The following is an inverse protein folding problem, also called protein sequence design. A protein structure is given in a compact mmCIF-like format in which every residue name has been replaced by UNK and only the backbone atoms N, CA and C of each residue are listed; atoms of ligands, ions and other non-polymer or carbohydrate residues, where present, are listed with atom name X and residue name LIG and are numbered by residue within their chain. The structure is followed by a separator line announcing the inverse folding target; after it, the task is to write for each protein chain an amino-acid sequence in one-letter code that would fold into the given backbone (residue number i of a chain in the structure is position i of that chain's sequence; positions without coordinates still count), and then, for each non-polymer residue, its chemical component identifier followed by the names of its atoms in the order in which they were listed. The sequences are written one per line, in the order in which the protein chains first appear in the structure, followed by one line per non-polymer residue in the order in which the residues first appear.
data_IF_949192522993
#
_entry.id   IF_949192522993
#
_cell.length_a   1.000
_cell.length_b   1.000
_cell.length_c   1.000
_cell.angle_alpha   90.00
_cell.angle_beta   90.00
_cell.angle_gamma   90.00
#
_symmetry.space_group_name_H-M   'P 1'
#
loop_
_entity.id
_entity.type
_entity.pdbx_description
1 polymer ?
#
# COMPACT_ATOMS: atom_id res chain seq x y z
N UNK A 1 7.27 13.87 8.15
CA UNK A 1 6.41 14.29 9.01
C UNK A 1 5.23 14.41 8.16
N UNK A 2 5.08 16.06 7.80
CA UNK A 2 4.10 16.79 7.01
C UNK A 2 2.81 15.87 6.10
N UNK A 3 3.54 14.90 5.73
CA UNK A 3 2.86 13.97 4.00
C UNK A 3 2.44 12.95 4.88
N UNK A 4 2.81 12.48 6.09
CA UNK A 4 2.69 11.06 6.75
C UNK A 4 0.82 11.48 7.50
N UNK A 5 0.93 12.68 8.55
CA UNK A 5 -0.47 13.02 8.63
C UNK A 5 -1.27 13.43 7.62
N UNK A 6 -0.95 13.88 6.68
CA UNK A 6 -2.20 14.46 5.35
C UNK A 6 -2.30 13.18 4.84
N UNK A 7 -1.68 12.48 4.47
CA UNK A 7 -1.93 10.88 4.14
C UNK A 7 -3.09 9.65 5.13
N UNK A 8 -2.75 10.20 6.38
CA UNK A 8 -3.70 9.62 7.58
C UNK A 8 -5.27 10.47 7.61
N UNK A 9 -4.90 11.37 7.30
CA UNK A 9 -6.31 12.41 7.20
C UNK A 9 -7.16 12.22 6.51
N UNK A 10 -6.49 11.56 5.12
CA UNK A 10 -7.34 11.45 3.87
C UNK A 10 -8.13 9.90 3.93
N UNK A 11 -7.23 9.18 4.99
CA UNK A 11 -7.59 8.06 4.72
C UNK A 11 -9.03 7.79 5.87
N UNK A 12 -8.66 8.62 6.60
CA UNK A 12 -9.97 8.80 7.79
C UNK A 12 -11.31 9.76 7.15
N UNK A 13 -11.10 10.43 6.30
CA UNK A 13 -12.30 10.81 5.52
C UNK A 13 -12.92 10.46 4.96
N UNK A 14 -11.61 9.53 3.89
CA UNK A 14 -12.53 8.26 3.12
C UNK A 14 -13.58 7.75 4.07
N UNK A 15 -13.13 6.74 4.89
CA UNK A 15 -13.38 6.11 5.92
C UNK A 15 -15.04 6.84 6.40
N UNK A 16 -14.95 7.89 6.77
CA UNK A 16 -16.42 8.91 7.32
C UNK A 16 -17.10 8.81 6.24
N UNK A 17 -16.68 9.45 4.69
CA UNK A 17 -17.74 9.53 3.62
C UNK A 17 -18.19 7.93 2.96
N UNK A 18 -17.29 6.98 3.66
CA UNK A 18 -18.35 5.77 3.05
C UNK A 18 -18.97 5.43 4.27
N UNK A 19 -19.20 5.99 5.78
CA UNK A 19 -20.14 5.68 6.50
C UNK A 19 -21.35 6.09 6.31
N UNK A 20 -21.14 7.69 5.77
CA UNK A 20 -22.19 8.63 5.56
C UNK A 20 -23.02 7.94 4.46
N UNK A 21 -22.20 7.46 3.18
CA UNK A 21 -22.67 6.44 2.56
C UNK A 21 -23.73 5.23 2.59
N UNK A 22 -22.91 4.69 3.35
CA UNK A 22 -23.69 3.51 3.87
C UNK A 22 -25.09 3.67 4.90
N UNK A 23 -25.36 5.25 5.24
CA UNK A 23 -26.41 5.60 6.42
C UNK A 23 -27.51 6.29 5.05
N UNK A 24 -27.00 6.98 3.88
CA UNK A 24 -28.10 7.30 2.96
C UNK A 24 -28.25 6.39 2.20
N UNK A 25 -27.71 5.22 1.93
CA UNK A 25 -28.24 4.23 1.12
C UNK A 25 -29.59 3.33 2.39
N UNK A 26 -28.97 3.60 3.14
CA UNK A 26 -30.73 2.73 4.51
C UNK A 26 -31.44 3.92 4.72
N UNK A 27 -31.43 4.86 4.66
CA UNK A 27 -32.26 6.14 4.40
C UNK A 27 -33.06 5.69 3.15
N UNK A 28 -32.45 5.79 1.71
CA UNK A 28 -33.28 5.81 0.32
C UNK A 28 -33.99 4.72 0.59
N UNK A 29 -33.47 3.62 0.94
CA UNK A 29 -34.49 2.11 1.00
C UNK A 29 -35.20 1.70 2.20
N UNK A 30 -35.41 2.59 3.17
CA UNK A 30 -36.04 2.60 3.87
C UNK A 30 -37.64 3.78 4.37
N UNK A 31 -38.62 2.84 3.21
CA UNK A 31 -39.79 3.73 3.18
C UNK A 31 -40.25 4.34 4.46
N UNK A 32 -40.56 3.39 5.36
CA UNK A 32 -41.37 3.66 6.55
C UNK A 32 -40.88 4.70 7.29
N UNK A 33 -39.35 4.42 7.69
CA UNK A 33 -38.80 5.06 8.64
C UNK A 33 -38.55 6.62 8.24
N UNK A 34 -38.93 7.14 7.19
CA UNK A 34 -39.10 8.61 6.30
C UNK A 34 -40.15 9.17 6.46
N UNK A 35 -40.97 7.62 6.69
CA UNK A 35 -42.46 8.84 6.60
C UNK A 35 -42.97 8.84 7.74
N UNK A 36 -42.75 7.99 8.89
CA UNK A 36 -42.43 8.34 10.60
C UNK A 36 -42.27 9.64 11.16
N UNK A 37 -41.15 9.60 10.74
CA UNK A 37 -40.37 11.11 10.79
C UNK A 37 -41.15 11.88 9.93
N UNK A 38 -41.35 12.26 9.22
CA UNK A 38 -42.09 13.25 8.24
C UNK A 38 -43.85 13.11 9.15
N UNK A 39 -44.24 12.27 9.50
CA UNK A 39 -45.54 12.25 10.50
C UNK A 39 -45.07 13.04 12.22
N UNK A 40 -44.15 12.40 12.44
CA UNK A 40 -44.07 12.95 13.97
C UNK A 40 -43.03 14.53 13.82
N UNK A 41 -42.53 15.18 12.44
CA UNK A 41 -42.28 16.11 12.33
C UNK A 41 -43.28 17.18 11.96
N UNK A 42 -44.32 16.96 10.74
CA UNK A 42 -45.29 17.73 9.85
C UNK A 42 -46.20 17.93 11.06
N UNK A 43 -46.59 16.56 12.57
CA UNK A 43 -47.67 17.06 13.48
C UNK A 43 -47.61 18.21 14.56
N UNK A 44 -46.50 18.52 14.50
CA UNK A 44 -45.33 19.94 15.03
C UNK A 44 -45.72 21.46 14.58
N UNK A 45 -46.19 21.16 13.55
CA UNK A 45 -46.70 22.61 12.26
C UNK A 45 -47.95 22.75 11.33
N UNK A 46 -48.58 21.67 11.85
CA UNK A 46 -50.34 21.95 11.24
C UNK A 46 -51.21 22.21 11.79
N UNK A 47 -51.86 23.37 11.04
CA UNK A 47 -53.20 23.11 11.65
C UNK A 47 -54.41 22.20 11.18
N UNK A 48 -55.44 21.99 11.86
CA UNK A 48 -56.53 21.09 11.78
C UNK A 48 -56.93 20.79 10.77
N UNK A 49 -56.87 21.56 9.98
CA UNK A 49 -57.84 21.41 8.37
C UNK A 49 -57.09 20.88 7.08
N UNK A 50 -56.05 20.12 7.05
CA UNK A 50 -55.08 19.60 6.15
C UNK A 50 -54.75 17.76 6.46
N UNK A 51 -55.31 16.98 5.56
CA UNK A 51 -55.24 15.61 5.71
C UNK A 51 -53.87 15.31 5.57
N UNK A 52 -53.29 15.04 6.90
CA UNK A 52 -51.65 14.77 7.12
C UNK A 52 -51.07 13.64 6.24
N UNK A 53 -52.18 12.70 5.61
CA UNK A 53 -51.32 11.30 5.58
C UNK A 53 -50.70 12.29 3.63
N UNK A 54 -51.64 12.83 2.81
CA UNK A 54 -51.32 13.44 1.54
C UNK A 54 -49.69 13.71 1.43
N UNK A 55 -49.72 14.99 2.49
CA UNK A 55 -48.22 16.03 2.43
C UNK A 55 -47.27 14.97 2.54
N UNK A 56 -46.71 14.02 3.47
CA UNK A 56 -45.82 13.07 3.64
C UNK A 56 -45.60 11.57 2.76
N UNK A 57 -46.66 11.19 1.72
CA UNK A 57 -46.83 10.41 0.89
C UNK A 57 -46.39 11.29 -0.36
N UNK A 58 -46.52 12.32 -0.41
CA UNK A 58 -45.64 13.37 -1.37
C UNK A 58 -44.31 13.31 -1.04
N UNK A 59 -43.86 13.69 -0.02
CA UNK A 59 -42.45 14.45 -0.09
C UNK A 59 -41.30 12.91 0.58
N UNK A 60 -41.63 12.09 0.99
CA UNK A 60 -40.77 10.90 0.67
C UNK A 60 -39.88 10.59 -0.19
N UNK A 61 -40.74 10.79 -1.30
CA UNK A 61 -40.18 10.57 -2.55
C UNK A 61 -39.02 11.68 -3.14
N UNK A 62 -38.99 12.68 -3.30
CA UNK A 62 -37.71 13.81 -3.29
C UNK A 62 -36.74 13.52 -1.81
N UNK A 63 -37.04 13.22 -0.93
CA UNK A 63 -36.16 12.60 0.22
C UNK A 63 -35.23 11.01 -0.30
N UNK A 64 -36.05 10.38 -0.63
CA UNK A 64 -35.47 9.30 -1.54
C UNK A 64 -34.36 9.32 -2.63
N UNK A 65 -34.48 10.27 -3.43
CA UNK A 65 -34.17 10.69 -4.54
C UNK A 65 -32.75 11.52 -4.03
N UNK A 66 -33.01 12.45 -3.01
CA UNK A 66 -31.83 13.44 -2.36
C UNK A 66 -30.83 12.32 -1.34
N UNK A 67 -31.33 11.29 -0.91
CA UNK A 67 -30.79 10.46 -0.08
C UNK A 67 -29.81 9.33 -0.79
N UNK A 68 -30.37 9.40 -2.13
CA UNK A 68 -29.86 8.25 -3.45
C UNK A 68 -28.60 8.84 -4.01
N UNK A 69 -28.83 10.24 -4.46
CA UNK A 69 -28.16 11.12 -5.15
C UNK A 69 -26.99 11.37 -4.09
N UNK A 70 -26.93 11.68 -2.59
CA UNK A 70 -25.87 11.82 -1.54
C UNK A 70 -25.17 10.41 -1.46
N UNK A 71 -25.75 9.70 -1.79
CA UNK A 71 -25.26 7.62 -1.82
C UNK A 71 -24.28 8.43 -2.74
N UNK A 72 -24.24 8.09 -3.96
CA UNK A 72 -23.63 8.13 -5.22
C UNK A 72 -22.20 9.26 -5.01
N UNK A 73 -22.89 10.66 -4.92
CA UNK A 73 -21.53 11.12 -4.93
C UNK A 73 -20.97 11.10 -3.41
N UNK A 74 -20.95 10.79 -2.32
CA UNK A 74 -20.42 10.30 -1.23
C UNK A 74 -19.12 9.35 -1.68
N UNK A 75 -19.93 7.90 -2.03
CA UNK A 75 -19.06 7.22 -2.81
C UNK A 75 -17.98 7.69 -3.76
N UNK A 76 -18.12 8.91 -4.59
CA UNK A 76 -16.95 9.05 -5.69
C UNK A 76 -16.23 9.67 -4.92
N UNK A 77 -16.81 10.62 -4.03
CA UNK A 77 -15.79 11.31 -3.36
C UNK A 77 -15.10 10.17 -2.43
N UNK A 78 -15.31 9.21 -1.41
CA UNK A 78 -14.51 8.64 -0.99
C UNK A 78 -13.71 7.90 -2.04
N UNK A 79 -13.63 7.12 -2.94
CA UNK A 79 -13.22 7.17 -3.87
C UNK A 79 -11.78 8.10 -4.17
N UNK A 80 -12.36 8.80 -4.24
CA UNK A 80 -11.32 10.28 -4.87
C UNK A 80 -9.92 10.23 -3.10
N UNK A 81 -10.43 10.16 -2.29
CA UNK A 81 -9.49 10.62 -0.69
C UNK A 81 -9.04 9.02 -0.72
N UNK A 82 -10.10 8.08 -0.82
CA UNK A 82 -8.66 6.59 -0.77
C UNK A 82 -7.64 7.14 -1.69
N UNK A 83 -7.96 7.25 -2.81
CA UNK A 83 -6.70 7.28 -4.00
C UNK A 83 -5.85 8.28 -3.31
N UNK A 84 -5.88 9.54 -3.01
CA UNK A 84 -4.90 10.34 -2.57
C UNK A 84 -4.14 9.83 -1.15
N UNK A 85 -4.97 9.39 0.02
CA UNK A 85 -4.34 8.47 1.04
C UNK A 85 -3.19 7.78 0.83
N UNK A 86 -3.63 7.15 -0.47
CA UNK A 86 -2.56 6.05 -1.02
C UNK A 86 -1.46 6.36 -1.29
N UNK A 87 -1.41 7.60 -2.31
CA UNK A 87 -0.18 8.07 -2.72
C UNK A 87 0.51 8.59 -1.39
N UNK A 88 0.00 9.05 -0.02
CA UNK A 88 0.80 9.96 1.14
C UNK A 88 0.96 8.89 2.09
N UNK A 89 0.38 7.83 1.82
CA UNK A 89 1.05 7.17 3.31
C UNK A 89 2.18 6.74 2.55
N UNK A 90 2.79 5.82 4.04
CA UNK A 90 4.14 4.96 3.22
C UNK A 90 3.41 3.68 2.65
N UNK A 91 2.68 3.46 2.85
CA UNK A 91 1.77 2.22 2.60
C UNK A 91 0.67 2.05 2.35
N UNK A 92 0.65 1.10 1.27
CA UNK A 92 -1.50 1.01 0.52
C UNK A 92 -1.84 0.58 2.09
N UNK A 93 -1.30 -0.52 2.85
CA UNK A 93 -1.79 -1.15 3.91
C UNK A 93 -2.19 -0.50 5.27
N UNK A 94 -1.36 0.65 5.79
CA UNK A 94 -1.66 1.75 6.97
C UNK A 94 -3.10 2.14 6.17
N UNK A 95 -3.31 2.99 4.98
CA UNK A 95 -4.31 4.00 4.37
C UNK A 95 -5.51 2.83 3.89
N UNK A 96 -5.34 1.32 3.72
CA UNK A 96 -6.73 1.06 3.98
C UNK A 96 -7.18 0.86 5.19
N UNK A 97 -6.30 -0.06 6.41
CA UNK A 97 -6.64 -0.07 7.42
C UNK A 97 -7.51 0.92 8.58
N UNK A 98 -6.86 2.27 8.27
CA UNK A 98 -7.29 3.60 9.11
C UNK A 98 -8.30 4.22 7.88
N UNK A 99 -8.79 3.53 6.74
CA UNK A 99 -10.21 3.74 5.93
C UNK A 99 -11.40 3.03 6.92
N UNK A 100 -11.00 1.65 6.43
CA UNK A 100 -11.79 0.78 7.44
C UNK A 100 -12.57 0.92 8.56
N UNK A 101 -11.04 1.01 9.38
CA UNK A 101 -11.97 1.51 10.85
C UNK A 101 -12.27 2.91 10.95
N UNK A 102 -12.06 3.87 10.41
CA UNK A 102 -12.70 5.01 10.05
C UNK A 102 -14.43 4.90 9.57
N UNK A 103 -14.63 3.66 8.82
CA UNK A 103 -15.90 3.66 8.38
C UNK A 103 -16.38 3.01 9.51
N UNK A 104 -16.14 1.80 9.63
CA UNK A 104 -17.13 1.05 10.83
C UNK A 104 -17.43 1.74 11.98
N UNK A 105 -16.22 2.55 12.93
CA UNK A 105 -16.48 3.65 14.04
C UNK A 105 -17.71 4.52 13.38
N UNK A 106 -17.31 4.92 12.23
CA UNK A 106 -18.51 6.36 11.78
C UNK A 106 -19.45 5.45 11.77
N UNK A 107 -19.75 4.39 10.93
CA UNK A 107 -20.82 3.85 10.72
C UNK A 107 -21.85 3.41 12.36
N UNK A 108 -21.04 2.90 12.98
CA UNK A 108 -21.71 2.73 14.61
C UNK A 108 -22.38 3.99 15.10
N UNK A 109 -21.56 5.14 15.12
CA UNK A 109 -22.14 6.38 15.19
C UNK A 109 -23.15 6.94 14.83
N UNK A 110 -22.82 7.26 13.56
CA UNK A 110 -24.43 7.48 12.41
C UNK A 110 -25.28 6.88 12.97
N UNK A 111 -25.15 5.38 13.00
CA UNK A 111 -26.70 4.14 13.49
C UNK A 111 -27.21 4.87 14.32
N UNK A 112 -26.35 4.91 15.76
CA UNK A 112 -26.62 4.71 16.68
C UNK A 112 -27.30 6.68 17.16
N UNK A 113 -26.99 6.81 16.38
CA UNK A 113 -27.52 8.57 16.69
C UNK A 113 -28.86 8.86 15.53
N UNK A 114 -28.52 8.48 14.12
CA UNK A 114 -30.16 8.82 13.45
C UNK A 114 -30.57 7.53 13.32
N UNK A 115 -31.03 6.14 13.79
CA UNK A 115 -31.95 5.53 14.22
C UNK A 115 -31.99 5.01 15.67
N UNK A 116 -31.11 5.07 16.46
CA UNK A 116 -31.33 4.89 18.01
C UNK A 116 -31.15 3.02 18.06
N UNK A 117 -30.38 2.56 17.01
CA UNK A 117 -29.98 1.15 16.81
C UNK A 117 -29.18 1.08 18.21
N UNK A 118 -29.85 0.24 19.02
CA UNK A 118 -28.64 -0.81 19.87
C UNK A 118 -27.63 -1.54 19.31
N UNK A 119 -26.27 -1.51 18.86
CA UNK A 119 -26.08 -2.77 18.21
C UNK A 119 -25.69 -3.74 19.37
N UNK A 120 -25.67 -5.06 19.27
CA UNK A 120 -25.64 -6.11 20.11
C UNK A 120 -24.22 -6.52 20.35
N UNK A 121 -23.82 -6.91 21.93
CA UNK A 121 -22.13 -7.26 22.20
C UNK A 121 -21.84 -7.82 20.86
N UNK A 122 -22.01 -8.84 19.92
CA UNK A 122 -21.54 -9.78 18.97
C UNK A 122 -20.77 -8.85 17.98
N UNK A 123 -21.78 -7.40 18.12
CA UNK A 123 -21.13 -6.67 16.59
C UNK A 123 -20.00 -6.07 16.99
N UNK A 124 -19.58 -5.53 18.26
CA UNK A 124 -18.45 -5.01 18.90
C UNK A 124 -17.39 -5.90 18.97
N UNK A 125 -17.67 -7.88 19.01
CA UNK A 125 -16.53 -8.59 18.93
C UNK A 125 -15.90 -8.81 17.47
N UNK A 126 -16.88 -8.69 16.44
CA UNK A 126 -16.59 -9.14 15.22
C UNK A 126 -16.10 -7.24 14.49
N UNK A 127 -15.80 -6.14 14.86
CA UNK A 127 -15.05 -5.22 14.63
C UNK A 127 -13.95 -5.38 15.16
N UNK A 128 -13.37 -5.84 16.73
CA UNK A 128 -12.58 -6.29 17.05
C UNK A 128 -11.52 -7.21 16.40
N UNK A 129 -12.14 -8.22 15.97
CA UNK A 129 -11.64 -9.36 15.27
C UNK A 129 -11.29 -8.91 13.93
N UNK A 130 -12.32 -8.01 13.46
CA UNK A 130 -11.62 -7.08 11.76
C UNK A 130 -10.76 -6.61 12.19
N UNK A 131 -10.35 -5.76 13.14
CA UNK A 131 -9.09 -4.72 12.87
C UNK A 131 -8.14 -5.84 13.73
N UNK A 132 -8.31 -6.75 14.08
CA UNK A 132 -7.14 -7.32 14.68
C UNK A 132 -6.69 -8.37 13.52
N UNK A 133 -7.38 -9.00 12.63
CA UNK A 133 -7.06 -9.64 11.64
C UNK A 133 -6.65 -8.94 10.42
N UNK A 134 -6.91 -7.67 10.52
CA UNK A 134 -5.70 -6.21 9.14
C UNK A 134 -4.87 -6.38 9.58
N UNK A 135 -4.72 -6.12 11.22
CA UNK A 135 -3.66 -5.80 11.82
C UNK A 135 -2.37 -6.91 11.97
N UNK A 136 -2.81 -8.44 12.23
CA UNK A 136 -2.10 -9.33 11.95
C UNK A 136 -1.73 -10.02 10.77
N UNK A 137 -1.99 -9.89 9.80
CA UNK A 137 -2.01 -9.96 8.11
C UNK A 137 -0.57 -8.71 7.63
N UNK A 138 -1.03 -7.74 8.39
CA UNK A 138 0.20 -6.61 8.28
C UNK A 138 1.73 -6.54 9.04
N UNK A 139 1.79 -7.41 10.18
CA UNK A 139 2.60 -7.75 11.20
C UNK A 139 3.24 -8.96 10.10
N UNK A 140 2.83 -10.00 9.45
CA UNK A 140 3.37 -11.05 8.65
C UNK A 140 4.02 -10.73 7.13
N UNK A 141 3.44 -9.25 7.02
CA UNK A 141 4.40 -8.33 6.01
C UNK A 141 5.95 -8.23 6.08
N UNK A 142 6.78 -9.36 5.65
CA UNK A 142 8.27 -8.68 6.03
C UNK A 142 8.67 -6.78 5.24
N UNK A 143 9.10 -6.09 6.62
CA UNK A 143 9.30 -5.00 6.23
C UNK A 143 10.39 -5.18 5.29
N UNK A 144 10.89 -5.52 4.13
CA UNK A 144 11.93 -5.65 3.29
C UNK A 144 11.52 -3.89 2.41
N UNK A 145 12.97 -3.65 2.39
CA UNK A 145 12.36 -1.77 1.71
C UNK A 145 11.62 -1.07 2.41
N UNK A 146 11.98 -1.17 3.82
CA UNK A 146 12.33 0.41 4.62
C UNK A 146 13.81 0.99 3.91
N UNK A 147 13.12 1.77 3.36
CA UNK A 147 14.39 3.07 2.88
C UNK A 147 14.15 4.02 4.86
N UNK A 148 15.78 4.10 5.11
CA UNK A 148 15.50 4.60 6.21
C UNK A 148 14.96 6.00 6.17
N UNK A 149 14.00 6.24 6.57
CA UNK A 149 13.62 7.83 7.12
C UNK A 149 14.07 7.45 8.71
N UNK A 150 15.62 8.32 8.74
CA UNK A 150 15.80 8.63 9.81
C UNK A 150 17.17 9.20 10.27
N UNK A 151 18.14 9.25 8.86
CA UNK A 151 19.37 10.31 9.52
C UNK A 151 19.14 11.44 8.38
N UNK A 152 19.02 12.95 8.37
CA UNK A 152 18.93 13.83 7.33
C UNK A 152 20.38 13.81 6.98
N UNK A 153 21.60 13.33 7.12
CA UNK A 153 22.69 13.09 6.97
C UNK A 153 23.07 11.83 6.72
N UNK A 154 22.62 10.95 6.05
CA UNK A 154 22.52 9.71 5.95
C UNK A 154 22.42 9.34 4.19
N UNK A 155 22.92 9.14 3.29
CA UNK A 155 22.51 8.55 1.87
C UNK A 155 22.52 7.54 1.66
N UNK A 156 21.54 7.01 0.50
CA UNK A 156 21.91 5.40 0.72
C UNK A 156 22.05 5.21 -0.43
N UNK A 157 22.48 4.09 -1.85
CA UNK A 157 22.19 3.89 -3.04
C UNK A 157 22.06 2.33 -2.46
N UNK A 158 20.64 1.53 -2.91
CA UNK A 158 20.82 0.46 -3.06
C UNK A 158 20.62 -0.82 -4.41
N UNK A 159 21.54 -1.76 -4.35
CA UNK A 159 21.61 -2.32 -5.92
C UNK A 159 20.92 -4.05 -5.81
N UNK A 160 20.58 -4.65 -7.15
CA UNK A 160 20.35 -6.12 -6.37
C UNK A 160 21.26 -6.53 -7.70
N UNK A 161 22.97 -7.14 -7.09
CA UNK A 161 23.89 -7.59 -8.01
C UNK A 161 24.12 -9.24 -7.66
N UNK A 162 23.72 -9.94 -8.86
CA UNK A 162 23.98 -11.19 -9.13
C UNK A 162 25.27 -11.11 -8.46
N UNK A 163 25.02 -13.00 -8.23
CA UNK A 163 26.42 -13.59 -7.53
C UNK A 163 27.64 -13.75 -8.05
N UNK A 164 28.55 -13.68 -8.21
CA UNK A 164 29.94 -13.60 -8.86
C UNK A 164 30.29 -12.75 -9.37
N UNK A 165 29.45 -11.08 -9.49
CA UNK A 165 30.23 -10.35 -10.04
C UNK A 165 31.02 -8.96 -9.66
N UNK A 166 31.59 -9.02 -10.61
CA UNK A 166 32.90 -7.71 -9.95
C UNK A 166 32.15 -6.86 -10.08
N UNK A 167 32.31 -5.61 -8.64
CA UNK A 167 31.92 -4.34 -8.95
C UNK A 167 33.06 -3.26 -8.59
N UNK A 168 32.75 -2.45 -9.31
CA UNK A 168 33.91 -0.91 -9.27
C UNK A 168 33.13 0.37 -9.11
N UNK A 169 33.41 0.89 -8.23
CA UNK A 169 33.35 2.43 -8.63
C UNK A 169 34.19 3.60 -7.63
N UNK A 170 33.56 4.63 -8.64
CA UNK A 170 34.43 5.72 -8.11
C UNK A 170 33.64 7.07 -7.66
N UNK A 171 34.29 7.49 -7.02
CA UNK A 171 33.58 8.60 -5.87
C UNK A 171 34.07 10.19 -5.74
N UNK A 172 33.72 10.83 -6.51
CA UNK A 172 34.09 12.59 -5.70
C UNK A 172 33.26 13.06 -5.02
N UNK A 173 33.32 13.97 -4.21
CA UNK A 173 32.44 14.43 -3.02
C UNK A 173 33.30 15.95 -3.18
N UNK A 174 32.44 17.00 -3.49
CA UNK A 174 32.10 18.34 -3.22
C UNK A 174 32.60 19.03 -1.63
N UNK A 175 34.09 19.07 -1.95
CA UNK A 175 34.79 19.72 -0.87
C UNK A 175 33.63 21.06 -0.14
N UNK A 176 33.06 20.85 0.93
CA UNK A 176 32.48 21.82 1.90
C UNK A 176 33.28 22.61 3.03
N UNK A 177 33.36 23.55 3.31
CA UNK A 177 34.29 23.58 4.82
C UNK A 177 33.69 23.41 5.73
N UNK A 178 33.76 22.37 6.83
CA UNK A 178 33.37 21.82 8.29
C UNK A 178 32.67 20.98 7.96
N UNK A 179 32.78 19.97 7.05
CA UNK A 179 32.10 18.85 6.90
C UNK A 179 32.43 17.97 6.69
N UNK A 180 32.74 16.61 7.30
CA UNK A 180 33.17 15.33 6.96
C UNK A 180 32.00 14.60 6.67
N UNK A 181 32.39 13.52 5.36
CA UNK A 181 31.70 12.47 4.66
C UNK A 181 32.22 10.98 5.17
N UNK A 182 31.92 10.23 5.39
CA UNK A 182 31.92 8.82 5.73
C UNK A 182 31.28 7.38 4.50
N UNK A 183 31.86 6.96 3.82
CA UNK A 183 31.49 6.15 2.92
C UNK A 183 31.45 4.63 3.34
N UNK A 184 29.95 4.07 3.58
CA UNK A 184 29.95 2.45 3.84
C UNK A 184 29.33 1.64 2.98
N UNK A 185 29.78 0.67 2.57
CA UNK A 185 29.41 -0.16 1.88
C UNK A 185 28.62 -1.51 2.45
N UNK A 186 27.58 -1.84 2.47
CA UNK A 186 26.99 -2.51 3.35
C UNK A 186 26.11 -3.69 2.39
N UNK A 187 26.73 -5.31 2.85
CA UNK A 187 25.60 -6.31 2.38
C UNK A 187 23.84 -6.26 2.75
N UNK A 188 23.07 -6.91 2.07
CA UNK A 188 21.92 -7.04 3.64
C UNK A 188 21.84 -7.74 4.62
N UNK A 189 22.98 -8.53 4.54
CA UNK A 189 23.46 -8.83 6.28
C UNK A 189 24.17 -7.55 7.13
N UNK A 190 24.28 -6.79 6.41
CA UNK A 190 24.51 -5.05 7.09
C UNK A 190 26.38 -5.97 7.31
N UNK A 191 26.54 -6.68 6.62
CA UNK A 191 27.93 -7.13 6.25
C UNK A 191 28.54 -6.22 5.64
N UNK A 192 30.13 -5.36 6.37
CA UNK A 192 30.32 -3.94 5.64
C UNK A 192 31.71 -4.80 4.80
N UNK A 193 31.58 -4.53 3.63
CA UNK A 193 32.42 -4.64 2.29
C UNK A 193 33.42 -3.54 2.16
N UNK A 194 32.81 -2.53 2.37
CA UNK A 194 33.95 -1.26 2.29
C UNK A 194 33.71 -0.32 2.96
N UNK A 195 34.63 0.32 3.77
CA UNK A 195 34.44 1.59 4.73
C UNK A 195 35.80 2.51 4.84
N UNK A 196 35.17 4.07 4.33
CA UNK A 196 35.88 4.63 4.24
C UNK A 196 35.56 6.28 5.25
N UNK A 197 36.60 6.61 6.11
CA UNK A 197 36.00 7.46 6.89
C UNK A 197 37.03 9.27 6.16
N UNK A 198 35.83 9.95 6.52
CA UNK A 198 36.95 11.10 5.49
C UNK A 198 37.15 10.79 4.14
N UNK A 199 35.88 10.61 3.55
CA UNK A 199 35.79 10.23 2.02
C UNK A 199 35.71 11.79 1.24
N UNK A 200 36.62 11.98 0.18
CA UNK A 200 37.14 13.44 -0.68
C UNK A 200 36.54 12.40 -2.19
N UNK A 201 38.05 11.89 -2.48
CA UNK A 201 37.65 10.97 -4.17
C UNK A 201 38.52 9.40 -3.49
N UNK A 202 37.79 8.80 -4.22
CA UNK A 202 38.59 7.49 -4.43
C UNK A 202 38.17 6.53 -5.10
N UNK A 203 38.51 5.20 -4.99
CA UNK A 203 38.00 4.00 -6.21
C UNK A 203 37.93 2.75 -4.60
N UNK A 204 36.81 2.09 -5.60
CA UNK A 204 36.65 0.62 -4.64
C UNK A 204 36.42 -0.25 -5.74
N UNK A 205 36.62 -2.01 -5.09
CA UNK A 205 36.33 -3.22 -5.89
C UNK A 205 36.51 -3.61 -5.22
N UNK A 206 34.92 -4.98 -5.23
CA UNK A 206 34.54 -6.00 -4.36
C UNK A 206 34.03 -7.08 -5.80
N UNK A 207 33.95 -8.05 -5.02
CA UNK A 207 33.18 -9.32 -6.08
C UNK A 207 31.99 -9.78 -4.97
N UNK A 208 30.81 -9.69 -5.42
CA UNK A 208 29.87 -10.16 -4.42
C UNK A 208 29.98 -11.90 -4.64
N UNK A 209 29.67 -12.24 -3.46
CA UNK A 209 29.61 -13.74 -3.14
C UNK A 209 28.04 -14.65 -2.93
N UNK A 210 27.37 -14.07 -3.31
CA UNK A 210 25.89 -14.44 -3.11
C UNK A 210 25.41 -13.21 -3.77
N UNK A 211 23.83 -13.66 -4.57
CA UNK A 211 22.67 -12.53 -4.97
C UNK A 211 22.40 -12.40 -3.76
N UNK A 212 22.67 -10.97 -3.52
CA UNK A 212 22.51 -10.18 -2.28
C UNK A 212 22.08 -8.13 -2.86
N UNK A 213 21.41 -7.92 -2.25
CA UNK A 213 21.28 -6.48 -1.79
C UNK A 213 22.27 -5.89 -1.35
N UNK A 214 22.98 -5.41 -1.76
CA UNK A 214 24.15 -3.86 -1.60
C UNK A 214 23.67 -2.49 -1.50
N UNK A 215 24.19 -1.88 -0.20
CA UNK A 215 23.91 -0.60 0.26
C UNK A 215 25.42 0.41 0.12
N UNK A 216 25.33 1.13 -0.68
CA UNK A 216 26.45 2.19 -0.64
C UNK A 216 26.07 3.56 0.11
N UNK A 217 26.55 3.89 1.60
CA UNK A 217 25.84 4.79 1.53
C UNK A 217 26.99 5.83 2.38
N UNK A 218 26.46 7.31 2.00
CA UNK A 218 27.23 8.23 2.58
C UNK A 218 26.52 9.34 4.03
N UNK A 219 27.60 9.21 4.56
CA UNK A 219 27.19 9.60 6.10
C UNK A 219 27.98 10.66 6.37
N UNK A 220 27.32 11.93 6.13
CA UNK A 220 27.92 13.63 6.71
C UNK A 220 27.82 13.42 7.97
N UNK A 221 29.11 14.28 8.55
CA UNK A 221 28.91 14.92 10.22
C UNK A 221 29.34 15.92 10.07
N UNK A 222 28.20 16.63 10.21
CA UNK A 222 28.75 18.38 11.34
C UNK A 222 29.39 18.05 12.11
N UNK A 223 30.50 18.83 12.49
CA UNK A 223 30.98 19.38 14.10
C UNK A 223 30.70 19.96 15.09
N UNK A 224 29.65 20.61 14.44
CA UNK A 224 28.51 21.32 15.35
C UNK A 224 27.21 20.44 15.15
N UNK A 225 26.92 19.67 16.34
CA UNK A 225 25.65 18.88 16.37
C UNK A 225 24.22 19.67 16.41
N UNK A 226 23.93 21.29 15.99
CA UNK A 226 23.08 21.88 15.76
C UNK A 226 22.72 22.31 14.35
N UNK A 227 23.27 22.37 13.22
CA UNK A 227 23.13 22.94 12.34
C UNK A 227 22.76 22.36 11.12
N UNK A 228 21.53 22.04 10.36
CA UNK A 228 21.12 21.88 9.20
C UNK A 228 22.37 21.55 8.21
N UNK A 229 23.16 20.88 7.55
CA UNK A 229 24.30 20.14 6.87
C UNK A 229 24.09 20.45 5.83
N UNK A 230 25.10 21.37 5.42
CA UNK A 230 25.04 22.43 3.88
C UNK A 230 25.15 21.04 2.38
N UNK A 231 23.60 21.18 1.56
CA UNK A 231 23.67 20.24 0.58
C UNK A 231 25.04 20.11 0.14
N UNK A 232 25.41 18.99 -0.15
CA UNK A 232 26.86 18.26 -0.94
C UNK A 232 26.69 17.44 -2.12
N UNK A 233 27.54 17.94 -3.32
CA UNK A 233 26.94 16.98 -4.39
C UNK A 233 28.22 15.72 -4.42
N UNK A 234 27.43 14.54 -4.35
CA UNK A 234 27.94 13.61 -4.55
C UNK A 234 28.14 13.05 -6.01
N UNK A 235 28.91 12.85 -6.78
CA UNK A 235 29.27 11.85 -7.91
C UNK A 235 29.76 10.51 -7.61
N UNK A 236 28.81 9.27 -7.48
CA UNK A 236 29.08 7.98 -7.64
C UNK A 236 28.74 7.03 -9.63
N UNK A 237 30.38 7.24 -9.60
CA UNK A 237 29.98 6.19 -11.04
C UNK A 237 30.29 4.79 -10.41
N UNK A 238 29.21 3.82 -10.58
CA UNK A 238 29.53 2.34 -10.67
C UNK A 238 28.98 1.41 -11.25
N UNK A 239 30.13 0.49 -11.66
CA UNK A 239 29.94 -0.07 -12.77
C UNK A 239 30.15 -1.72 -11.91
N UNK A 240 29.46 -2.56 -13.19
CA UNK A 240 28.95 -4.25 -12.37
C UNK A 240 29.69 -5.33 -13.56
N UNK A 241 30.11 -6.35 -13.62
CA UNK A 241 30.04 -7.15 -14.31
C UNK A 241 31.40 -7.07 -15.55
N UNK A 242 31.51 -6.82 -16.96
CA UNK A 242 31.70 -7.08 -17.96
C UNK A 242 32.69 -5.68 -17.79
N UNK A 243 31.59 -4.22 -17.35
CA UNK A 243 31.65 -3.18 -17.67
C UNK A 243 33.17 -2.57 -16.57
N UNK A 244 33.47 -3.11 -15.53
CA UNK A 244 33.88 -3.37 -13.95
C UNK A 244 35.29 -3.88 -14.60
N UNK A 245 35.39 -4.51 -15.46
CA UNK A 245 36.99 -5.21 -15.93
C UNK A 245 37.79 -4.48 -16.65
N UNK A 246 38.94 -4.20 -16.58
CA UNK A 246 39.97 -4.19 -17.25
C UNK A 246 40.84 -4.33 -17.87
N UNK A 247 39.73 -4.40 -18.84
CA UNK A 247 40.61 -5.06 -20.07
C UNK A 247 42.22 -5.59 -21.09
N UNK A 248 42.46 -3.47 -20.51
CA UNK A 248 43.91 -3.33 -20.98
C UNK A 248 44.86 -3.71 -20.07
N UNK A 249 44.65 -3.76 -18.50
CA UNK A 249 45.52 -4.94 -17.93
C UNK A 249 45.71 -6.08 -18.05
N UNK A 250 44.77 -6.93 -18.32
CA UNK A 250 44.44 -8.54 -18.53
C UNK A 250 45.35 -8.55 -20.03
N UNK A 251 45.12 -7.37 -21.34
CA UNK A 251 46.25 -7.46 -21.87
C UNK A 251 47.15 -7.44 -21.61
N UNK A 252 47.89 -6.53 -20.86
CA UNK A 252 49.23 -6.12 -20.69
C UNK A 252 49.60 -8.04 -19.85
N UNK A 253 49.08 -8.58 -19.42
CA UNK A 253 49.35 -9.80 -18.70
C UNK A 253 49.40 -10.58 -19.26
N UNK A 254 48.62 -11.26 -20.27
CA UNK A 254 48.15 -11.72 -20.77
C UNK A 254 48.77 -11.30 -22.48
N UNK A 255 49.38 -10.38 -22.74
CA UNK A 255 50.45 -10.43 -24.00
C UNK A 255 49.18 -10.42 -25.34
N UNK A 256 48.17 -10.35 -24.75
CA UNK A 256 47.01 -10.41 -25.98
C UNK A 256 46.97 -8.84 -27.10
N UNK A 257 46.84 -9.33 -28.47
CA UNK A 257 46.86 -8.31 -29.30
C UNK A 257 45.64 -7.63 -29.45
N UNK A 258 45.82 -6.10 -29.86
CA UNK A 258 44.90 -5.75 -29.32
C UNK A 258 42.95 -6.04 -29.70
N UNK A 259 43.14 -6.46 -31.25
CA UNK A 259 42.11 -7.37 -31.92
C UNK A 259 41.25 -8.89 -30.77
N UNK A 260 42.53 -9.61 -30.24
CA UNK A 260 42.25 -10.23 -29.18
C UNK A 260 41.63 -9.82 -27.70
N UNK A 261 41.77 -8.64 -27.17
CA UNK A 261 41.49 -7.56 -26.44
C UNK A 261 39.67 -8.04 -26.81
N UNK A 262 39.45 -7.28 -27.86
CA UNK A 262 38.13 -6.98 -28.26
C UNK A 262 37.31 -7.83 -28.40
N UNK A 263 38.07 -9.30 -28.55
CA UNK A 263 37.37 -10.29 -28.71
C UNK A 263 36.92 -11.03 -27.46
N UNK A 264 37.22 -10.53 -26.45
CA UNK A 264 37.74 -11.26 -25.36
C UNK A 264 36.41 -10.47 -24.53
N UNK A 265 36.23 -9.31 -24.66
CA UNK A 265 35.28 -8.35 -24.33
C UNK A 265 34.07 -8.78 -24.62
N UNK A 266 34.19 -9.11 -26.18
CA UNK A 266 32.93 -9.24 -26.77
C UNK A 266 32.34 -10.89 -26.30
N UNK A 267 33.19 -12.03 -26.04
CA UNK A 267 32.95 -13.32 -25.15
C UNK A 267 32.26 -12.88 -24.31
N UNK A 268 33.62 -12.50 -23.44
CA UNK A 268 32.56 -11.72 -21.66
C UNK A 268 30.82 -11.50 -21.91
N UNK A 269 30.86 -9.83 -22.60
CA UNK A 269 29.52 -9.71 -22.82
C UNK A 269 28.67 -10.61 -23.35
N UNK A 270 28.56 -11.04 -24.20
CA UNK A 270 27.78 -12.36 -24.74
C UNK A 270 27.16 -13.69 -23.46
N UNK A 271 28.41 -13.70 -22.65
CA UNK A 271 27.97 -15.03 -21.61
C UNK A 271 27.34 -14.07 -20.68
N UNK A 272 27.88 -12.99 -20.38
CA UNK A 272 26.82 -12.49 -19.13
C UNK A 272 25.50 -12.13 -20.09
N UNK A 273 25.01 -11.78 -20.99
CA UNK A 273 23.61 -11.71 -21.68
C UNK A 273 23.07 -12.88 -21.36
N UNK A 274 23.89 -13.85 -21.97
CA UNK A 274 22.95 -15.43 -21.99
C UNK A 274 22.75 -15.70 -20.43
N UNK A 275 23.67 -15.79 -19.06
CA UNK A 275 23.21 -15.65 -18.14
C UNK A 275 22.66 -15.30 -17.83
N UNK A 276 22.00 -13.77 -18.02
CA UNK A 276 20.97 -13.08 -17.08
C UNK A 276 19.93 -13.61 -18.51
N UNK A 277 19.60 -13.81 -19.58
CA UNK A 277 18.83 -14.61 -20.07
C UNK A 277 17.60 -15.83 -19.27
N UNK A 278 18.93 -16.25 -19.26
CA UNK A 278 18.70 -17.63 -18.32
C UNK A 278 17.97 -18.03 -16.85
N UNK A 279 18.35 -16.57 -16.60
CA UNK A 279 17.83 -16.41 -15.13
C UNK A 279 16.31 -15.69 -15.42
N UNK A 280 16.30 -14.43 -16.48
CA UNK A 280 14.64 -14.01 -16.55
C UNK A 280 14.10 -15.41 -16.81
N UNK A 281 14.33 -15.56 -17.53
CA UNK A 281 13.40 -17.09 -18.13
C UNK A 281 12.64 -18.12 -17.22
N UNK A 282 13.97 -18.08 -16.46
CA UNK A 282 13.57 -18.73 -14.67
C UNK A 282 12.79 -17.84 -13.98
N UNK A 283 12.93 -16.96 -13.84
CA UNK A 283 12.08 -16.20 -13.01
C UNK A 283 10.79 -16.18 -13.83
N UNK A 284 10.85 -15.97 -14.72
CA UNK A 284 9.25 -15.66 -15.64
C UNK A 284 8.75 -17.31 -15.01
N UNK A 285 9.34 -18.20 -15.72
CA UNK A 285 8.69 -19.52 -15.61
C UNK A 285 7.81 -19.92 -13.66
N UNK A 286 8.86 -19.55 -13.25
CA UNK A 286 8.13 -19.52 -11.26
C UNK A 286 7.25 -18.64 -10.90
N UNK A 287 7.58 -17.09 -11.73
CA UNK A 287 6.12 -16.11 -11.18
C UNK A 287 5.11 -16.72 -12.23
N UNK A 288 5.00 -17.54 -13.36
CA UNK A 288 3.86 -18.25 -14.55
C UNK A 288 2.96 -18.79 -13.45
N UNK A 289 4.14 -19.82 -12.66
CA UNK A 289 3.02 -21.05 -11.80
C UNK A 289 2.72 -20.50 -10.22
N UNK A 290 3.44 -19.73 -9.94
CA UNK A 290 3.10 -19.18 -8.94
C UNK A 290 1.18 -18.45 -9.21
N UNK A 291 1.72 -17.38 -10.23
CA UNK A 291 0.09 -17.02 -10.87
C UNK A 291 -0.58 -17.80 -10.85
N UNK A 292 -0.41 -19.10 -11.81
CA UNK A 292 -1.54 -20.20 -12.10
C UNK A 292 -1.98 -21.38 -11.22
N UNK A 293 -1.32 -21.56 -10.32
CA UNK A 293 -1.39 -21.63 -8.59
C UNK A 293 -2.49 -20.89 -8.07
N UNK A 294 -1.67 -19.72 -7.80
CA UNK A 294 -2.72 -18.58 -7.32
C UNK A 294 -4.03 -18.28 -7.86
N UNK A 295 -4.61 -17.95 -8.76
CA UNK A 295 -5.64 -17.69 -10.09
C UNK A 295 -6.68 -19.12 -9.65
N UNK A 296 -6.21 -20.20 -9.74
CA UNK A 296 -7.04 -21.29 -9.40
C UNK A 296 -7.39 -21.65 -8.25
N UNK A 297 -6.42 -21.05 -6.85
CA UNK A 297 -7.25 -21.14 -5.73
C UNK A 297 -7.84 -20.46 -5.43
N UNK A 298 -7.71 -19.13 -6.09
CA UNK A 298 -8.79 -17.77 -6.00
C UNK A 298 -10.16 -18.11 -6.43
N UNK A 299 -9.96 -19.21 -7.79
CA UNK A 299 -11.28 -19.51 -8.67
C UNK A 299 -12.26 -20.46 -7.65
N UNK A 300 -11.56 -20.97 -6.67
CA UNK A 300 -12.41 -22.08 -6.26
C UNK A 300 -12.82 -21.94 -4.88
N UNK A 301 -12.22 -20.68 -4.07
CA UNK A 301 -12.33 -20.08 -3.19
C UNK A 301 -13.49 -19.11 -3.87
N UNK A 302 -14.05 -18.43 -4.53
CA UNK A 302 -14.87 -17.88 -5.31
C UNK A 302 -15.77 -18.51 -5.60
N UNK A 303 -15.92 -19.49 -5.97
CA UNK A 303 -17.09 -20.43 -6.01
C UNK A 303 -17.86 -20.94 -5.26
N UNK A 304 -16.70 -21.72 -4.00
CA UNK A 304 -17.32 -21.61 -2.90
C UNK A 304 -17.87 -20.84 -2.19
N UNK A 305 -17.69 -19.94 -2.04
CA UNK A 305 -18.36 -18.15 -1.57
C UNK A 305 -19.25 -18.09 -2.06
N UNK A 306 -19.26 -18.14 -3.69
CA UNK A 306 -20.84 -17.88 -4.37
C UNK A 306 -22.06 -19.07 -4.14
N UNK A 307 -21.18 -20.15 -3.78
CA UNK A 307 -21.97 -21.04 -3.67
C UNK A 307 -22.73 -21.17 -2.32
N UNK A 308 -22.02 -20.77 -0.65
CA UNK A 308 -22.42 -20.41 0.74
C UNK A 308 -23.53 -19.26 0.34
N UNK A 309 -23.48 -17.98 -0.61
CA UNK A 309 -24.26 -17.03 -0.63
C UNK A 309 -25.68 -17.61 -1.15
N UNK A 310 -25.55 -18.72 -2.13
CA UNK A 310 -26.98 -18.40 -2.49
C UNK A 310 -27.52 -20.18 -1.47
N UNK A 311 -26.54 -20.36 -0.85
CA UNK A 311 -27.03 -21.36 0.11
C UNK A 311 -27.92 -20.54 1.33
N UNK A 312 -27.22 -19.61 1.71
CA UNK A 312 -27.66 -18.47 2.94
C UNK A 312 -29.09 -17.59 2.19
N UNK A 313 -28.92 -17.31 0.95
CA UNK A 313 -29.90 -16.77 0.36
C UNK A 313 -31.28 -17.81 0.34
N UNK A 314 -31.18 -18.47 -0.37
CA UNK A 314 -32.54 -20.36 -0.18
C UNK A 314 -32.76 -20.23 1.33
N UNK A 315 -31.45 -20.71 2.62
CA UNK A 315 -32.03 -20.64 3.65
C UNK A 315 -32.72 -19.69 4.10
N UNK A 316 -32.39 -18.14 4.24
CA UNK A 316 -33.37 -17.05 4.50
C UNK A 316 -34.49 -17.35 3.88
N UNK A 317 -34.82 -17.80 2.77
CA UNK A 317 -36.35 -17.45 1.98
C UNK A 317 -37.01 -18.38 2.87
N UNK A 318 -36.47 -19.56 2.82
CA UNK A 318 -37.21 -20.76 3.43
C UNK A 318 -37.63 -20.71 4.53
N UNK A 319 -36.87 -20.11 5.46
CA UNK A 319 -37.05 -19.97 6.76
C UNK A 319 -38.12 -19.01 7.35
N UNK A 320 -37.74 -17.96 6.32
CA UNK A 320 -39.24 -16.77 6.36
C UNK A 320 -40.33 -17.13 5.68
N UNK A 321 -40.37 -17.95 4.82
CA UNK A 321 -42.24 -18.72 4.54
C UNK A 321 -42.06 -19.86 5.60
N UNK A 322 -41.36 -20.53 6.33
CA UNK A 322 -41.88 -21.55 7.51
C UNK A 322 -42.22 -20.58 8.64
N UNK A 323 -41.73 -19.28 8.81
CA UNK A 323 -42.07 -18.48 10.37
C UNK A 323 -43.14 -17.78 9.53
N UNK A 324 -43.79 -17.35 8.49
CA UNK A 324 -45.17 -17.05 8.09
C UNK A 324 -46.03 -17.90 8.53
N UNK A 325 -45.60 -18.93 7.60
CA UNK A 325 -46.49 -20.05 7.74
C UNK A 325 -47.10 -20.34 9.17
N UNK A 326 -45.87 -20.63 10.11
CA UNK A 326 -46.32 -20.66 11.47
C UNK A 326 -47.48 -19.52 12.10
N UNK A 327 -46.65 -18.33 11.86
CA UNK A 327 -47.66 -17.43 12.28
C UNK A 327 -49.08 -17.44 11.21
N UNK A 328 -49.89 -18.21 11.06
CA UNK A 328 -50.65 -18.06 9.76
C UNK A 328 -50.98 -16.42 9.03
N UNK A 329 -49.95 -16.00 8.90
CA UNK A 329 -49.76 -14.52 7.62
C UNK A 329 -50.13 -14.55 5.90
N UNK A 330 -49.07 -16.31 5.62
CA UNK A 330 -49.59 -16.15 4.86
C UNK A 330 -50.13 -17.96 4.46
N UNK A 331 -51.32 -18.24 3.67
CA UNK A 331 -51.55 -19.40 3.82
C UNK A 331 -50.57 -20.57 3.05
#
# INVERSE_FOLDING_TARGET
MSNMILGSLYALLAGFLGAVASLSAKLSLGADYLREKCDSGLSGWTEPWTEPGTACDWLHIPLRLLCGSLLFTCNAVMWTFFSKALRHCSSSARATVTTTASNFISSAVLGTVMFGESHAVLWWVGISLTLSGLLLLHGSTPQTLQQEEGKKDKKCLREEIHKDVLVTGEYEITEQANTKTNLKITDSSSHTLYSKEDATKGKFAFTTEDYDMFEVCFESKSPMGTGRVPDQLVNLDMKHGVEAKNYEEIAKVEKLKPLEVELRRLEDLSESIVNDFAYMKKREEEMRDTNESTNTRVLYFSIFSMCCLIGLATWQVFYLRRFFKAKKLIE
#
